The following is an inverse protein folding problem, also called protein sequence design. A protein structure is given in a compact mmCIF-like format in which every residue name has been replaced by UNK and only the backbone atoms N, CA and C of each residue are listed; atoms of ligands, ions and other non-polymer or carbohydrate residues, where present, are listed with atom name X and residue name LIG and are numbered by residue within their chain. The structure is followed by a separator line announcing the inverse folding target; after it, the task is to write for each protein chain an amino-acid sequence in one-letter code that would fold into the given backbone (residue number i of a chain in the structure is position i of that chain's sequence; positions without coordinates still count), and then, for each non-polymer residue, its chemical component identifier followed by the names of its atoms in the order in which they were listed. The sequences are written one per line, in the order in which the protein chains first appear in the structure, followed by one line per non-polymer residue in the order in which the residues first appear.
data_IF_626287128023
#
_entry.id   IF_626287128023
#
_cell.length_a   1.000
_cell.length_b   1.000
_cell.length_c   1.000
_cell.angle_alpha   90.00
_cell.angle_beta   90.00
_cell.angle_gamma   90.00
#
_symmetry.space_group_name_H-M   'P 1'
#
loop_
_entity.id
_entity.type
_entity.pdbx_description
1 polymer ?
#
# COMPACT_ATOMS: atom_id res chain seq x y z
N UNK A 1 17.55 -5.23 -19.39
CA UNK A 1 16.99 -6.24 -18.81
C UNK A 1 17.36 -7.25 -19.27
N UNK A 2 16.74 -7.23 -20.43
CA UNK A 2 16.40 -9.16 -21.31
C UNK A 2 17.70 -9.60 -21.76
N UNK A 3 18.68 -8.66 -21.79
CA UNK A 3 20.19 -8.62 -22.31
C UNK A 3 20.77 -9.22 -21.43
N UNK A 4 20.75 -9.20 -20.02
CA UNK A 4 21.72 -9.15 -18.70
C UNK A 4 21.49 -10.98 -18.33
N UNK A 5 20.20 -11.70 -19.00
CA UNK A 5 20.07 -13.34 -18.78
C UNK A 5 20.02 -13.59 -17.31
N UNK A 6 19.16 -12.20 -16.65
CA UNK A 6 18.89 -12.58 -15.19
C UNK A 6 17.83 -13.70 -15.15
N UNK A 7 17.72 -14.80 -14.07
CA UNK A 7 16.97 -15.99 -14.34
C UNK A 7 16.06 -15.76 -13.23
N UNK A 8 15.78 -14.54 -12.38
CA UNK A 8 14.64 -14.24 -12.03
C UNK A 8 13.72 -12.95 -12.62
N UNK A 9 12.24 -13.14 -12.31
CA UNK A 9 11.72 -11.59 -12.55
C UNK A 9 12.27 -10.22 -11.62
N UNK A 10 12.04 -9.62 -12.57
CA UNK A 10 12.56 -7.98 -12.23
C UNK A 10 11.07 -7.16 -12.13
N UNK A 11 10.85 -6.61 -11.38
CA UNK A 11 9.55 -5.40 -11.81
C UNK A 11 10.17 -4.10 -11.84
N UNK A 12 9.48 -3.20 -12.25
CA UNK A 12 9.29 -1.67 -12.34
C UNK A 12 8.80 -0.95 -10.81
N UNK A 13 9.42 -0.62 -10.00
CA UNK A 13 9.04 0.53 -9.02
C UNK A 13 8.75 1.76 -9.18
N UNK A 14 9.92 2.75 -8.59
CA UNK A 14 10.03 4.49 -8.97
C UNK A 14 9.88 4.59 -10.19
N UNK A 15 10.57 3.77 -11.10
CA UNK A 15 10.21 4.16 -12.91
C UNK A 15 8.92 4.11 -12.86
N UNK A 16 8.21 3.84 -12.31
CA UNK A 16 6.37 3.52 -12.58
C UNK A 16 6.01 5.32 -12.15
N UNK A 17 6.05 6.18 -13.27
CA UNK A 17 6.04 7.42 -13.00
C UNK A 17 5.09 8.39 -13.86
N UNK A 18 4.82 7.56 -14.98
CA UNK A 18 3.72 7.94 -15.53
C UNK A 18 2.93 6.57 -16.43
N UNK A 19 1.94 6.97 -17.80
CA UNK A 19 1.42 5.96 -17.72
C UNK A 19 1.80 5.22 -18.53
N UNK A 20 2.84 5.07 -19.47
CA UNK A 20 3.50 3.80 -20.34
C UNK A 20 3.77 3.02 -19.74
N UNK A 21 4.85 3.59 -18.49
CA UNK A 21 5.55 3.11 -18.17
C UNK A 21 6.12 1.69 -17.65
N UNK A 22 4.98 0.82 -17.70
CA UNK A 22 4.59 -0.63 -17.46
C UNK A 22 4.53 -0.91 -19.20
N UNK A 23 4.53 -0.59 -19.88
CA UNK A 23 4.57 -1.24 -21.45
C UNK A 23 6.16 -1.18 -21.89
N UNK A 24 6.81 0.43 -21.80
CA UNK A 24 7.64 0.50 -21.93
C UNK A 24 9.04 -0.50 -21.16
N UNK A 25 8.45 -0.57 -19.68
CA UNK A 25 9.45 -1.30 -19.29
C UNK A 25 9.51 -3.35 -19.60
N UNK A 26 7.99 -3.26 -19.66
CA UNK A 26 7.96 -5.13 -20.67
C UNK A 26 8.53 -4.75 -22.07
N UNK A 27 8.86 -3.95 -22.71
CA UNK A 27 9.53 -3.98 -23.82
C UNK A 27 11.03 -4.16 -23.24
N UNK A 28 11.83 -3.66 -22.46
CA UNK A 28 12.91 -3.67 -21.50
C UNK A 28 13.27 -5.42 -20.98
N UNK A 29 11.98 -5.98 -20.87
CA UNK A 29 12.37 -7.00 -20.58
C UNK A 29 11.94 -7.16 -18.59
N UNK A 30 11.16 -6.00 -18.04
CA UNK A 30 10.70 -6.16 -17.40
C UNK A 30 9.65 -7.24 -16.91
N UNK A 31 9.45 -7.72 -15.90
CA UNK A 31 8.17 -9.00 -15.78
C UNK A 31 6.96 -7.79 -14.53
N UNK A 32 7.10 -7.23 -14.45
CA UNK A 32 6.10 -6.22 -14.07
C UNK A 32 6.11 -4.80 -13.02
N UNK A 33 5.45 -4.65 -12.29
CA UNK A 33 5.30 -3.42 -11.40
C UNK A 33 4.97 -3.60 -9.37
N UNK A 34 5.53 -2.78 -9.26
CA UNK A 34 5.12 -2.20 -7.65
C UNK A 34 3.68 -1.45 -7.92
N UNK A 35 2.94 -1.99 -7.12
CA UNK A 35 1.38 -0.95 -7.17
C UNK A 35 1.60 -0.57 -5.81
N UNK A 36 1.32 1.35 -6.11
CA UNK A 36 1.31 2.11 -4.74
C UNK A 36 -0.06 2.83 -5.09
N UNK A 37 -1.00 3.03 -4.05
CA UNK A 37 -1.97 4.45 -4.25
C UNK A 37 -0.98 5.72 -4.42
N UNK A 38 -0.08 5.82 -4.00
CA UNK A 38 0.35 7.14 -4.15
C UNK A 38 0.78 6.90 -5.73
N UNK A 39 0.73 6.34 -6.55
CA UNK A 39 1.44 6.45 -7.85
C UNK A 39 0.00 6.47 -8.78
N UNK A 40 -1.32 6.25 -8.18
CA UNK A 40 -2.52 6.77 -8.44
C UNK A 40 -3.38 5.66 -8.66
N UNK A 41 -4.59 5.50 -7.94
CA UNK A 41 -5.36 4.47 -8.26
C UNK A 41 -6.19 3.68 -9.88
N UNK A 42 -6.00 4.89 -11.27
CA UNK A 42 -6.70 4.48 -12.25
C UNK A 42 -5.33 3.69 -13.02
N UNK A 43 -4.09 4.44 -12.72
CA UNK A 43 -3.08 3.57 -12.92
C UNK A 43 -2.71 2.14 -12.37
N UNK A 44 -2.92 1.70 -11.24
CA UNK A 44 -3.00 0.99 -10.79
C UNK A 44 -4.44 0.00 -11.14
N UNK A 45 -5.28 -0.06 -11.40
CA UNK A 45 -6.18 -0.84 -12.09
C UNK A 45 -5.87 -1.03 -13.59
N UNK A 46 -5.59 -0.32 -14.42
CA UNK A 46 -4.94 -0.42 -15.35
C UNK A 46 -4.24 -1.32 -15.80
N UNK A 47 -2.84 -1.17 -14.95
CA UNK A 47 -1.59 -1.97 -15.03
C UNK A 47 -2.20 -3.39 -14.34
N UNK A 48 -2.95 -3.67 -13.20
CA UNK A 48 -3.54 -4.80 -12.78
C UNK A 48 -4.35 -5.66 -14.14
N UNK A 49 -4.71 -4.70 -14.26
CA UNK A 49 -5.70 -5.17 -16.11
C UNK A 49 -4.79 -5.85 -16.84
N UNK A 50 -3.61 -5.11 -17.55
CA UNK A 50 -2.75 -5.47 -18.10
C UNK A 50 -1.90 -6.92 -17.69
N UNK A 51 -1.75 -6.73 -16.56
CA UNK A 51 -0.82 -8.21 -15.82
C UNK A 51 -1.44 -9.20 -15.67
N UNK A 52 -2.98 -9.30 -15.56
CA UNK A 52 -3.84 -9.94 -15.27
C UNK A 52 -4.26 -10.97 -16.62
N UNK A 53 -3.61 -10.28 -18.07
CA UNK A 53 -3.61 -10.74 -19.49
C UNK A 53 -2.25 -11.58 -19.63
N UNK A 54 -1.32 -12.12 -18.48
CA UNK A 54 -0.07 -12.51 -19.09
C UNK A 54 0.34 -13.40 -18.01
N UNK A 55 0.48 -13.90 -16.98
CA UNK A 55 0.21 -15.00 -16.13
C UNK A 55 2.13 -14.77 -15.97
N UNK A 56 2.82 -14.63 -16.93
CA UNK A 56 4.33 -13.92 -16.51
C UNK A 56 4.53 -13.39 -15.91
N UNK A 57 3.55 -11.92 -15.83
CA UNK A 57 3.60 -11.16 -15.22
C UNK A 57 3.43 -10.72 -14.04
N UNK A 58 3.79 -10.03 -13.34
CA UNK A 58 3.90 -9.93 -11.89
C UNK A 58 3.30 -8.52 -11.22
N UNK A 59 2.53 -8.03 -10.19
CA UNK A 59 2.08 -7.31 -9.60
C UNK A 59 2.49 -7.48 -7.96
N UNK A 60 3.16 -6.63 -7.56
CA UNK A 60 3.93 -6.61 -6.46
C UNK A 60 3.15 -5.09 -5.17
N UNK A 61 3.20 -5.42 -4.34
CA UNK A 61 3.46 -4.37 -3.59
C UNK A 61 4.38 -4.15 -2.54
N UNK A 62 5.65 -3.42 -2.73
CA UNK A 62 7.05 -3.41 -2.37
C UNK A 62 6.68 -1.59 -1.96
N UNK A 63 7.87 -1.63 -0.79
CA UNK A 63 8.29 -0.64 -0.32
C UNK A 63 6.98 0.37 0.07
N UNK A 64 5.60 -0.20 1.00
CA UNK A 64 5.00 0.69 0.91
C UNK A 64 4.93 1.30 2.34
N UNK A 65 5.61 2.60 2.04
CA UNK A 65 6.45 3.18 3.68
C UNK A 65 4.98 4.69 4.24
N UNK A 66 3.91 3.92 3.43
CA UNK A 66 2.69 4.53 3.99
C UNK A 66 2.48 4.88 5.21
N UNK A 67 2.60 5.76 6.23
CA UNK A 67 2.19 6.00 7.45
C UNK A 67 0.58 5.48 8.20
N UNK A 68 0.37 4.48 9.11
CA UNK A 68 -0.65 4.25 9.50
C UNK A 68 -1.98 5.55 9.88
N UNK A 69 -3.19 4.94 9.93
CA UNK A 69 -4.28 5.86 9.49
C UNK A 69 -4.51 5.96 8.24
N UNK A 70 -5.02 6.78 7.52
CA UNK A 70 -6.01 6.97 6.03
C UNK A 70 -5.00 6.65 5.21
N UNK A 71 -3.81 6.55 5.19
CA UNK A 71 -2.77 6.75 3.73
C UNK A 71 -2.70 4.70 4.20
N UNK A 72 -2.12 4.24 5.03
CA UNK A 72 -2.35 2.79 5.25
C UNK A 72 -3.46 2.01 4.79
N UNK A 73 -4.34 2.85 5.09
CA UNK A 73 -6.13 1.89 4.80
C UNK A 73 -6.14 1.88 3.31
N UNK A 74 -6.21 3.13 2.79
CA UNK A 74 -6.65 3.16 1.31
C UNK A 74 -5.76 2.48 0.49
N UNK A 75 -4.00 2.42 1.13
CA UNK A 75 -3.54 1.60 0.17
C UNK A 75 -3.22 -0.37 0.22
N UNK A 76 -3.73 -0.74 1.51
CA UNK A 76 -4.12 -2.03 1.59
C UNK A 76 -5.03 -2.45 0.91
N UNK A 77 -5.98 -1.66 0.72
CA UNK A 77 -7.82 -1.61 0.13
C UNK A 77 -7.57 -2.18 -1.22
N UNK A 78 -6.50 -1.01 -1.71
CA UNK A 78 -6.80 -1.33 -3.15
C UNK A 78 -5.94 -2.25 -3.31
N UNK A 79 -4.71 -2.60 -2.88
CA UNK A 79 -3.92 -3.67 -3.05
C UNK A 79 -4.30 -4.57 -3.04
N UNK A 80 -5.47 -4.99 -1.95
CA UNK A 80 -6.03 -6.53 -1.57
C UNK A 80 -7.36 -6.52 -2.73
N UNK A 81 -7.89 -5.28 -3.59
CA UNK A 81 -8.70 -5.07 -4.47
C UNK A 81 -7.97 -5.05 -5.85
N UNK A 82 -6.51 -5.38 -6.14
CA UNK A 82 -6.22 -5.65 -7.06
C UNK A 82 -5.36 -7.04 -7.12
N UNK A 83 -6.05 -7.93 -6.18
CA UNK A 83 -5.54 -8.91 -6.08
C UNK A 83 -3.94 -9.02 -5.10
N UNK A 84 -3.03 -8.29 -4.79
CA UNK A 84 -1.66 -8.84 -4.53
C UNK A 84 -1.67 -9.47 -3.19
N UNK A 85 -0.96 -10.36 -3.55
CA UNK A 85 -1.02 -11.10 -2.00
C UNK A 85 0.14 -10.93 -1.19
N UNK A 86 1.27 -10.17 -1.65
CA UNK A 86 2.17 -10.08 -0.62
C UNK A 86 2.37 -8.37 -0.62
N UNK A 87 2.77 -8.14 0.21
CA UNK A 87 2.73 -6.42 0.70
C UNK A 87 3.85 -5.88 1.64
N UNK A 88 5.13 -5.64 1.00
CA UNK A 88 5.92 -4.61 2.33
C UNK A 88 5.54 -3.67 2.78
N UNK A 89 5.66 -3.43 4.50
CA UNK A 89 4.94 -2.38 5.28
C UNK A 89 6.10 -1.74 5.96
N UNK A 90 6.96 -1.11 4.91
CA UNK A 90 8.60 -0.88 5.76
C UNK A 90 8.05 0.24 6.66
N UNK A 91 7.06 1.54 5.78
CA UNK A 91 6.68 2.47 6.92
C UNK A 91 6.37 2.33 8.04
N UNK A 92 5.61 1.30 8.33
CA UNK A 92 5.06 0.95 9.55
C UNK A 92 5.90 0.26 10.76
N UNK A 93 7.16 -0.25 10.17
CA UNK A 93 7.91 -0.66 11.10
C UNK A 93 9.02 0.67 11.55
N UNK A 94 9.00 1.57 10.97
CA UNK A 94 10.06 2.70 11.12
C UNK A 94 9.52 3.69 11.58
N UNK A 95 8.24 4.02 11.87
CA UNK A 95 7.66 5.37 12.34
C UNK A 95 6.58 4.51 13.70
N UNK A 96 6.81 3.20 14.56
CA UNK A 96 5.75 2.64 15.43
C UNK A 96 4.53 3.04 15.15
N UNK A 97 3.98 2.35 14.06
CA UNK A 97 2.85 2.53 14.46
C UNK A 97 1.97 4.20 13.52
N UNK A 98 1.68 4.91 14.22
CA UNK A 98 1.14 6.19 14.23
C UNK A 98 2.00 7.03 14.14
N UNK A 99 3.28 6.82 14.66
CA UNK A 99 4.36 7.68 14.62
C UNK A 99 4.39 8.85 15.63
N UNK A 100 4.34 9.96 15.52
CA UNK A 100 3.80 10.98 16.20
C UNK A 100 2.74 11.68 16.15
N UNK A 101 1.56 11.18 15.50
CA UNK A 101 -0.09 11.72 14.96
C UNK A 101 -0.19 12.16 16.69
N UNK A 102 -1.49 12.56 17.24
CA UNK A 102 -1.68 12.74 18.40
C UNK A 102 -2.30 11.54 18.55
N UNK A 103 -2.63 10.75 20.11
CA UNK A 103 -3.02 9.92 20.37
C UNK A 103 -4.73 9.57 20.17
N UNK A 104 -5.18 10.95 20.53
CA UNK A 104 -6.20 10.55 19.75
C UNK A 104 -6.97 10.12 18.91
N UNK A 105 -5.85 11.10 17.79
CA UNK A 105 -6.50 10.11 16.08
C UNK A 105 -5.96 8.95 15.72
N UNK A 106 -4.92 8.27 16.90
CA UNK A 106 -4.44 6.77 16.82
C UNK A 106 -5.75 6.25 17.37
N UNK A 107 -6.40 6.80 18.45
CA UNK A 107 -7.47 5.97 19.16
C UNK A 107 -8.46 5.64 18.40
N UNK A 108 -8.99 7.19 17.79
CA UNK A 108 -9.97 7.12 16.66
C UNK A 108 -10.17 6.22 15.25
N UNK A 109 -8.51 6.19 14.98
CA UNK A 109 -8.74 5.17 14.22
C UNK A 109 -8.65 3.75 14.39
N UNK A 110 -8.26 3.58 15.52
CA UNK A 110 -8.20 2.07 16.20
C UNK A 110 -9.45 1.69 16.45
N UNK A 111 -10.23 2.37 17.08
CA UNK A 111 -11.86 2.21 17.61
C UNK A 111 -12.55 2.11 16.01
N UNK A 112 -12.56 3.06 14.71
CA UNK A 112 -12.69 2.55 14.05
C UNK A 112 -12.97 1.23 12.84
N UNK A 113 -11.67 1.07 13.14
CA UNK A 113 -11.09 -0.29 12.45
C UNK A 113 -10.44 -1.26 13.32
N UNK A 114 -11.41 -1.84 14.44
CA UNK A 114 -10.59 -2.87 15.46
C UNK A 114 -10.43 -4.20 14.65
N UNK A 115 -10.51 -4.43 13.31
CA UNK A 115 -9.64 -5.34 12.85
C UNK A 115 -8.86 -5.46 12.39
N UNK A 116 -8.70 -4.37 11.53
CA UNK A 116 -7.25 -3.41 11.30
C UNK A 116 -6.02 -3.46 12.40
N UNK A 117 -6.72 -3.02 13.52
CA UNK A 117 -5.33 -2.63 14.34
C UNK A 117 -5.58 -3.22 15.55
N UNK A 118 -5.04 -3.07 16.24
CA UNK A 118 -4.65 -3.88 17.34
C UNK A 118 -3.36 -2.60 18.61
N UNK A 119 -3.92 -3.41 19.54
CA UNK A 119 -3.06 -1.54 20.89
C UNK A 119 -2.19 -2.91 21.60
N UNK A 120 -0.51 -2.53 21.39
CA UNK A 120 0.29 -2.82 22.44
C UNK A 120 1.19 -2.00 22.84
N UNK A 121 1.49 -2.16 23.77
CA UNK A 121 2.29 -1.26 24.64
C UNK A 121 1.56 -0.13 24.77
N UNK A 122 0.29 0.38 24.98
CA UNK A 122 -0.29 1.46 24.74
C UNK A 122 -0.68 2.13 24.02
N UNK A 123 -0.04 1.98 22.33
CA UNK A 123 -0.44 2.37 21.05
C UNK A 123 -0.58 1.36 20.17
N UNK A 124 -1.65 2.11 19.40
CA UNK A 124 -2.61 1.32 17.82
C UNK A 124 -1.21 1.30 17.07
N UNK A 125 -1.18 -0.37 16.38
CA UNK A 125 -0.53 -0.46 15.27
C UNK A 125 -1.48 -1.61 14.42
N UNK A 126 -0.96 -1.60 13.30
CA UNK A 126 -1.78 -2.88 12.19
C UNK A 126 -1.47 -4.24 13.07
N UNK A 127 -2.36 -4.91 13.36
CA UNK A 127 -2.68 -6.11 13.64
C UNK A 127 -2.58 -6.88 12.72
N UNK A 128 -0.55 -7.13 12.34
CA UNK A 128 -0.34 -8.36 11.70
C UNK A 128 -0.56 -9.98 12.44
N UNK A 129 -1.24 -11.04 11.59
CA UNK A 129 -1.99 -11.82 12.14
C UNK A 129 -1.56 -13.43 11.22
N UNK A 130 -0.23 -13.95 11.85
CA UNK A 130 0.16 -15.27 10.53
C UNK A 130 0.22 -14.35 9.24
N UNK A 131 1.22 -13.39 9.56
CA UNK A 131 1.23 -12.70 8.22
C UNK A 131 0.34 -11.96 7.12
N UNK A 132 -0.95 -11.66 7.93
CA UNK A 132 -2.00 -11.68 7.16
C UNK A 132 -2.68 -10.66 8.06
N UNK A 133 -3.72 -8.89 7.31
CA UNK A 133 -4.33 -8.21 7.67
C UNK A 133 -5.87 -8.95 7.41
N UNK A 134 -6.40 -8.45 8.90
CA UNK A 134 -8.35 -8.44 8.64
C UNK A 134 -8.89 -6.67 8.12
N UNK A 135 -9.09 -6.97 6.81
CA UNK A 135 -9.82 -6.03 6.25
C UNK A 135 -11.22 -5.31 6.05
N UNK A 136 -11.68 -6.45 7.29
CA UNK A 136 -13.53 -6.33 7.12
C UNK A 136 -13.76 -4.90 7.62
N UNK A 137 -13.32 -4.33 8.38
CA UNK A 137 -13.40 -2.79 9.35
C UNK A 137 -12.90 -1.75 8.29
N UNK A 138 -12.67 -2.10 6.70
CA UNK A 138 -12.08 -1.09 5.95
C UNK A 138 -13.14 -1.03 5.32
N UNK A 139 -14.42 -1.59 4.87
CA UNK A 139 -15.83 -2.24 4.24
C UNK A 139 -16.84 -0.96 4.47
N UNK A 140 -15.83 0.09 4.42
CA UNK A 140 -17.32 1.43 4.63
C UNK A 140 -17.03 2.37 3.36
N UNK A 141 -18.10 3.18 3.56
CA UNK A 141 -18.19 4.37 2.40
C UNK A 141 -17.04 5.35 2.32
N UNK A 142 -16.48 6.13 1.79
CA UNK A 142 -15.32 6.68 1.12
C UNK A 142 -14.18 6.35 1.24
N UNK A 143 -13.03 6.89 1.48
CA UNK A 143 -11.69 6.17 1.49
C UNK A 143 -11.22 5.30 2.29
N UNK A 144 -12.01 3.82 2.54
CA UNK A 144 -11.62 3.00 3.31
C UNK A 144 -11.26 3.49 4.72
N UNK A 145 -11.83 4.39 5.00
CA UNK A 145 -12.33 4.68 6.65
C UNK A 145 -13.40 5.38 7.16
N UNK A 146 -13.36 4.66 8.21
CA UNK A 146 -14.96 5.55 9.02
C UNK A 146 -14.02 6.64 10.19
N UNK A 147 -12.53 6.98 10.20
CA UNK A 147 -11.98 7.71 11.14
C UNK A 147 -11.72 8.87 9.83
N UNK A 148 -10.76 10.25 10.30
CA UNK A 148 -10.20 11.28 10.06
C UNK A 148 -9.17 11.63 10.61
N UNK A 149 -7.72 12.11 9.64
CA UNK A 149 -6.92 12.31 10.59
C UNK A 149 -7.02 13.65 11.29
N UNK A 150 -6.72 14.16 12.16
CA UNK A 150 -6.81 15.46 12.83
C UNK A 150 -5.79 16.77 12.25
N UNK A 151 -6.62 17.16 11.09
CA UNK A 151 -5.90 18.08 10.07
C UNK A 151 -5.25 19.15 10.93
N UNK A 152 -5.58 19.74 11.99
CA UNK A 152 -4.96 20.68 12.59
C UNK A 152 -3.69 20.39 13.22
N UNK A 153 -3.06 19.53 13.50
CA UNK A 153 -2.03 18.55 14.11
C UNK A 153 -0.75 18.65 12.95
N UNK A 154 -1.17 18.45 11.51
CA UNK A 154 -0.32 18.37 10.99
C UNK A 154 0.90 19.75 10.50
N UNK A 155 2.28 19.44 10.61
CA UNK A 155 3.12 20.65 10.47
C UNK A 155 2.91 21.07 8.78
N UNK A 156 3.04 22.38 8.72
CA UNK A 156 3.67 23.11 7.69
C UNK A 156 4.85 22.89 6.86
N UNK A 157 4.66 22.25 5.77
CA UNK A 157 6.29 22.15 4.54
C UNK A 157 6.43 23.46 4.56
N UNK A 158 7.96 23.63 4.80
CA UNK A 158 8.61 24.28 4.53
C UNK A 158 9.59 24.69 4.07
#
# INVERSE_FOLDING_TARGET
IASLGIGVPVILDESDDHAEALDEGLALGYHGISSKACKGIYRSLRNAHRIAQDPRLLLSGEDLTCQAGLAVQQDTLLAASLGVRHIERNGHHYVDGFGTAPAAEAQGFAEAHPSLYETASGRPHLAVRHGRLDLISLHVTGFASAATPHWRSLQTLH
#
